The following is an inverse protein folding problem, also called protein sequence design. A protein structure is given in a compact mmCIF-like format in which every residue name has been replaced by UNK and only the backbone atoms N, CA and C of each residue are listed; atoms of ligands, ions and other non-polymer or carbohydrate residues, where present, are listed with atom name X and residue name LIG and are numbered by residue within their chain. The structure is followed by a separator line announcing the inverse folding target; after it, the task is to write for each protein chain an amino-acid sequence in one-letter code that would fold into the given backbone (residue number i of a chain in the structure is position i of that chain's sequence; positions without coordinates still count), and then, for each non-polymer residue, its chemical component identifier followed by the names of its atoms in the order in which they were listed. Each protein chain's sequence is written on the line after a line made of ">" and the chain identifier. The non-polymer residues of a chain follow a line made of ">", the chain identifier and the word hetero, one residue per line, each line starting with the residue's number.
data_IF_731672825684
#
_entry.id   IF_731672825684
#
_cell.length_a   1.000
_cell.length_b   1.000
_cell.length_c   1.000
_cell.angle_alpha   90.00
_cell.angle_beta   90.00
_cell.angle_gamma   90.00
#
_symmetry.space_group_name_H-M   'P 1'
#
loop_
_entity.id
_entity.type
_entity.pdbx_description
1 polymer ?
#
# COMPACT_ATOMS: atom_id res chain seq x y z
N UNK A 1 -13.25 -8.10 -17.41
CA UNK A 1 -12.56 -8.59 -15.99
C UNK A 1 -11.39 -7.72 -16.28
N UNK A 2 -10.75 -7.51 -17.23
CA UNK A 2 -9.83 -6.46 -16.45
C UNK A 2 -9.84 -5.26 -16.53
N UNK A 3 -10.81 -4.28 -16.68
CA UNK A 3 -11.69 -3.39 -16.41
C UNK A 3 -11.13 -3.38 -14.89
N UNK A 4 -12.03 -4.57 -14.45
CA UNK A 4 -12.28 -4.65 -12.84
C UNK A 4 -11.09 -4.65 -11.91
N UNK A 5 -10.10 -5.56 -12.89
CA UNK A 5 -8.57 -5.50 -12.39
C UNK A 5 -7.63 -4.03 -11.95
N UNK A 6 -8.26 -3.23 -13.02
CA UNK A 6 -7.75 -2.05 -13.10
C UNK A 6 -8.05 -0.92 -12.23
N UNK A 7 -9.68 -1.27 -12.01
CA UNK A 7 -10.14 -0.07 -10.66
C UNK A 7 -9.63 -0.77 -9.27
N UNK A 8 -9.43 -2.45 -9.31
CA UNK A 8 -8.87 -2.91 -7.78
C UNK A 8 -7.24 -2.14 -7.48
N UNK A 9 -6.52 -2.29 -8.38
CA UNK A 9 -5.44 -1.45 -8.70
C UNK A 9 -5.34 -0.03 -8.16
N UNK A 10 -6.01 1.02 -8.52
CA UNK A 10 -6.17 2.48 -8.96
C UNK A 10 -6.90 2.65 -7.32
N UNK A 11 -7.86 1.98 -6.83
CA UNK A 11 -8.38 2.17 -5.44
C UNK A 11 -7.20 1.50 -4.72
N UNK A 12 -6.64 0.91 -4.53
CA UNK A 12 -5.83 0.56 -3.48
C UNK A 12 -4.89 1.39 -3.31
N UNK A 13 -3.94 1.78 -5.27
CA UNK A 13 -3.07 2.79 -5.03
C UNK A 13 -3.41 4.07 -4.26
N UNK A 14 -4.89 4.76 -4.41
CA UNK A 14 -5.21 6.18 -4.28
C UNK A 14 -5.43 6.60 -2.77
N UNK A 15 -5.47 5.19 -2.02
CA UNK A 15 -5.38 5.30 -0.86
C UNK A 15 -3.88 5.64 -0.20
N UNK A 16 -2.83 4.76 -0.40
CA UNK A 16 -1.22 5.30 -0.48
C UNK A 16 -1.14 6.37 -1.00
N UNK A 17 -2.01 6.83 -1.53
CA UNK A 17 -1.03 7.89 -2.37
C UNK A 17 -1.85 9.35 -2.07
N UNK A 18 -3.13 9.19 -1.82
CA UNK A 18 -3.81 9.91 -0.94
C UNK A 18 -3.60 10.52 0.42
N UNK A 19 -2.78 9.45 1.22
CA UNK A 19 -2.33 9.21 2.65
C UNK A 19 -0.66 10.15 2.68
N UNK A 20 0.32 10.02 0.94
CA UNK A 20 1.38 10.43 1.00
C UNK A 20 0.60 11.72 1.06
N UNK A 21 0.13 12.14 0.29
CA UNK A 21 0.09 14.21 -0.30
C UNK A 21 -0.42 14.28 1.29
N UNK A 22 -1.25 13.91 2.25
CA UNK A 22 -1.51 14.30 3.37
C UNK A 22 -0.40 14.45 4.25
N UNK A 23 0.27 13.36 4.39
CA UNK A 23 1.66 13.21 5.24
C UNK A 23 2.41 14.66 4.97
N UNK A 24 2.97 14.64 3.25
CA UNK A 24 3.54 15.69 2.93
C UNK A 24 2.85 16.89 3.41
N UNK A 25 2.10 17.23 3.18
CA UNK A 25 1.40 19.20 3.62
C UNK A 25 1.10 18.82 4.80
N UNK A 26 0.74 17.96 6.18
CA UNK A 26 0.36 18.48 7.32
C UNK A 26 1.34 16.88 8.11
N UNK A 27 2.56 17.13 7.81
CA UNK A 27 3.78 16.56 8.51
C UNK A 27 3.87 16.11 10.09
N UNK A 28 2.87 17.03 10.75
CA UNK A 28 2.75 17.16 12.06
C UNK A 28 2.48 15.57 12.90
N UNK A 29 1.42 15.71 12.36
CA UNK A 29 0.69 14.71 12.93
C UNK A 29 1.27 13.45 13.01
N UNK A 30 1.92 13.12 11.82
CA UNK A 30 2.55 11.53 11.49
C UNK A 30 3.86 11.45 12.07
N UNK A 31 4.94 12.63 12.46
CA UNK A 31 5.67 12.72 13.17
C UNK A 31 5.93 12.43 14.74
N UNK A 32 4.57 12.60 15.02
CA UNK A 32 4.57 12.52 16.45
C UNK A 32 3.99 11.27 16.87
N UNK A 33 2.91 10.48 15.57
CA UNK A 33 2.96 9.16 15.86
C UNK A 33 4.69 8.20 15.96
N UNK A 34 4.70 9.04 15.16
CA UNK A 34 6.04 8.02 14.96
C UNK A 34 7.38 7.89 16.48
N UNK A 35 7.46 9.56 16.61
CA UNK A 35 8.17 9.44 18.29
C UNK A 35 7.17 8.87 19.25
N UNK A 36 5.93 8.58 19.17
CA UNK A 36 5.14 8.10 20.18
C UNK A 36 5.58 6.42 20.23
N UNK A 37 6.07 5.95 19.15
CA UNK A 37 6.16 4.30 18.86
C UNK A 37 7.58 4.40 18.67
N UNK A 38 8.65 5.17 18.90
CA UNK A 38 9.67 5.02 18.64
C UNK A 38 10.37 4.65 17.23
N UNK A 39 9.66 5.35 16.56
CA UNK A 39 9.93 5.48 15.31
C UNK A 39 11.05 6.07 14.54
N UNK A 40 12.35 6.09 14.13
CA UNK A 40 12.87 7.53 13.97
C UNK A 40 12.36 8.06 12.87
N UNK A 41 12.89 9.35 13.14
CA UNK A 41 12.09 10.33 12.38
C UNK A 41 12.87 10.51 11.16
N UNK A 42 13.49 10.06 10.64
CA UNK A 42 15.00 10.50 9.59
C UNK A 42 13.80 9.11 8.27
N UNK A 43 13.20 8.28 9.19
CA UNK A 43 12.23 7.57 7.94
C UNK A 43 10.79 7.91 7.59
N UNK A 44 10.43 9.48 8.02
CA UNK A 44 9.39 9.88 7.71
C UNK A 44 9.52 10.41 5.98
N UNK A 45 10.57 11.06 5.32
CA UNK A 45 10.23 11.49 4.10
C UNK A 45 10.76 10.07 3.28
N UNK A 46 11.54 8.80 3.59
CA UNK A 46 11.62 7.78 2.60
C UNK A 46 10.12 7.19 2.63
N UNK A 47 9.45 7.07 3.77
CA UNK A 47 8.52 6.61 3.95
C UNK A 47 7.31 7.09 2.66
N UNK A 48 7.13 8.51 2.62
CA UNK A 48 6.19 9.32 1.58
C UNK A 48 6.67 8.51 0.22
N UNK A 49 8.03 8.67 -0.23
CA UNK A 49 8.59 8.29 -1.32
C UNK A 49 8.11 6.81 -1.50
N UNK A 50 8.33 6.22 -0.75
CA UNK A 50 7.40 4.60 -0.82
C UNK A 50 6.72 4.34 -0.98
N UNK A 51 5.79 5.06 -0.31
CA UNK A 51 3.79 5.35 -0.84
C UNK A 51 3.64 6.07 -1.57
N UNK A 52 4.34 6.82 -2.65
CA UNK A 52 3.92 7.45 -4.11
C UNK A 52 4.85 6.08 -4.61
N UNK A 53 5.74 6.27 -4.96
CA UNK A 53 6.56 5.10 -5.92
C UNK A 53 5.52 4.51 -6.20
N UNK A 54 5.68 3.16 -5.17
CA UNK A 54 5.07 1.52 -4.80
C UNK A 54 3.73 1.88 -5.43
N UNK A 55 2.69 2.45 -4.88
CA UNK A 55 1.22 2.88 -5.44
C UNK A 55 1.14 3.52 -7.00
N UNK A 56 1.98 3.59 -7.28
CA UNK A 56 2.46 4.07 -9.14
C UNK A 56 3.02 2.76 -10.32
N UNK A 57 3.66 2.02 -9.17
CA UNK A 57 4.01 0.81 -9.97
C UNK A 57 2.96 -0.16 -9.96
N UNK A 58 2.49 -0.25 -9.03
CA UNK A 58 1.04 -1.11 -8.53
C UNK A 58 -0.14 -0.39 -9.99
N UNK A 59 -0.16 0.76 -10.19
CA UNK A 59 -1.22 1.17 -10.80
C UNK A 59 -0.80 0.82 -12.43
N UNK A 60 0.56 1.01 -12.93
CA UNK A 60 0.89 0.67 -13.89
C UNK A 60 1.14 -0.92 -13.92
N UNK A 61 0.77 -1.64 -13.59
CA UNK A 61 0.67 -2.81 -12.88
C UNK A 61 2.51 -3.73 -13.72
N UNK A 62 3.45 -3.13 -13.38
CA UNK A 62 4.80 -2.90 -13.27
C UNK A 62 5.39 -4.00 -12.11
N UNK A 63 5.96 -5.33 -12.38
CA UNK A 63 6.22 -6.56 -11.52
C UNK A 63 5.25 -6.49 -10.62
N UNK A 64 4.29 -6.57 -10.33
CA UNK A 64 2.63 -6.63 -9.87
C UNK A 64 2.31 -7.65 -8.56
N UNK A 65 3.25 -8.85 -8.99
CA UNK A 65 3.36 -9.38 -7.59
C UNK A 65 4.36 -9.15 -6.56
N UNK A 66 5.54 -8.74 -6.57
CA UNK A 66 6.49 -8.14 -6.54
C UNK A 66 5.71 -7.14 -5.37
N UNK A 67 5.70 -5.83 -6.31
CA UNK A 67 5.46 -4.56 -6.07
C UNK A 67 4.28 -5.10 -4.96
N UNK A 68 2.57 -5.86 -5.08
CA UNK A 68 1.94 -5.90 -4.29
C UNK A 68 2.33 -6.58 -2.99
N UNK A 69 3.67 -7.51 -2.86
CA UNK A 69 4.21 -8.28 -1.72
C UNK A 69 4.76 -7.23 -0.93
N UNK A 70 5.71 -6.44 -1.71
CA UNK A 70 6.41 -5.05 -1.03
C UNK A 70 5.28 -4.20 0.22
N UNK A 71 4.07 -3.96 -0.94
CA UNK A 71 3.18 -3.43 -0.13
C UNK A 71 2.23 -3.78 1.13
N UNK A 72 2.16 -4.91 0.48
CA UNK A 72 1.60 -5.94 2.09
C UNK A 72 2.39 -5.98 2.87
N UNK A 73 3.42 -6.37 2.65
CA UNK A 73 4.39 -6.20 4.22
C UNK A 73 4.95 -5.21 4.60
N UNK A 74 4.48 -3.71 4.18
CA UNK A 74 4.24 -2.46 4.44
C UNK A 74 3.48 -2.06 5.19
N UNK A 75 2.18 -2.35 4.56
CA UNK A 75 1.04 -2.27 5.34
C UNK A 75 1.06 -3.25 6.64
N UNK A 76 1.50 -4.35 6.60
CA UNK A 76 1.37 -5.57 8.00
C UNK A 76 2.13 -5.01 8.83
N UNK A 77 3.64 -4.52 8.46
CA UNK A 77 4.19 -3.98 10.04
C UNK A 77 3.85 -2.48 10.22
N UNK A 78 3.62 -1.76 9.31
CA UNK A 78 2.65 -0.87 9.96
C UNK A 78 1.80 -0.60 10.96
N UNK A 79 0.85 -1.38 10.27
CA UNK A 79 -0.31 -2.12 11.23
C UNK A 79 0.05 -2.56 12.46
N UNK A 80 1.07 -3.43 12.61
CA UNK A 80 1.81 -3.87 14.01
C UNK A 80 2.48 -2.90 15.05
N UNK A 81 3.15 -1.65 14.01
CA UNK A 81 4.15 -0.88 15.16
C UNK A 81 3.03 0.35 15.42
N UNK A 82 1.90 0.57 14.75
CA UNK A 82 1.11 1.66 15.30
C UNK A 82 -0.35 1.49 15.21
N UNK A 83 -1.14 0.56 15.05
CA UNK A 83 -2.43 0.26 15.25
C UNK A 83 -2.60 -1.33 16.18
N UNK A 84 -1.83 -1.57 16.13
CA UNK A 84 -2.20 -3.13 17.41
C UNK A 84 -1.98 -2.91 18.72
N UNK A 85 -1.82 -1.78 19.01
CA UNK A 85 -1.97 -1.16 20.53
C UNK A 85 -3.52 -0.97 20.55
N UNK A 86 -4.03 -1.38 22.00
CA UNK A 86 -5.31 -0.50 22.68
C UNK A 86 -6.55 -0.77 21.36
N UNK A 87 -6.42 -1.63 20.55
CA UNK A 87 -7.38 -2.16 19.28
C UNK A 87 -8.69 -2.69 20.02
N UNK A 88 -9.10 -2.89 21.03
CA UNK A 88 -10.67 -3.08 21.68
C UNK A 88 -10.92 -2.06 22.24
N UNK A 89 -9.96 -1.22 23.19
CA UNK A 89 -10.45 -0.58 23.88
C UNK A 89 -10.37 0.81 22.79
N UNK A 90 -10.17 1.04 21.48
CA UNK A 90 -10.57 2.38 21.34
C UNK A 90 -11.26 1.71 19.33
N UNK A 91 -12.42 1.80 19.70
CA UNK A 91 -13.10 1.98 18.07
C UNK A 91 -12.53 2.45 16.96
N UNK A 92 -11.73 3.58 16.73
CA UNK A 92 -10.86 4.10 15.59
C UNK A 92 -10.27 2.91 15.49
N UNK A 93 -8.93 2.82 16.62
CA UNK A 93 -7.76 1.89 16.32
C UNK A 93 -8.08 0.59 15.73
N UNK A 94 -9.38 -0.15 16.25
CA UNK A 94 -10.10 -1.21 15.70
C UNK A 94 -10.05 -1.24 14.56
N UNK A 95 -10.65 0.36 13.89
CA UNK A 95 -11.73 0.19 12.36
C UNK A 95 -10.59 0.02 11.61
N UNK A 96 -8.65 0.80 12.00
CA UNK A 96 -8.27 1.34 11.16
C UNK A 96 -7.45 0.17 10.88
N UNK A 97 -6.92 -1.11 11.93
CA UNK A 97 -6.62 -2.26 12.33
C UNK A 97 -7.34 -3.26 11.62
N UNK A 98 -8.74 -3.00 11.31
CA UNK A 98 -9.10 -3.83 10.31
C UNK A 98 -9.16 -3.38 8.93
N UNK A 99 -9.34 -2.61 8.65
CA UNK A 99 -9.29 -1.54 7.12
C UNK A 99 -8.13 -2.06 6.59
N UNK A 100 -6.96 -1.93 7.35
CA UNK A 100 -5.98 -2.44 6.75
C UNK A 100 -5.88 -3.98 6.47
N UNK A 101 -6.05 -4.48 7.53
CA UNK A 101 -5.94 -6.63 7.13
C UNK A 101 -6.91 -6.34 5.58
N UNK A 102 -7.99 -5.93 5.62
CA UNK A 102 -8.56 -6.22 4.40
C UNK A 102 -7.96 -5.53 2.87
N UNK A 103 -7.32 -4.46 3.06
CA UNK A 103 -5.87 -4.25 1.95
C UNK A 103 -5.08 -5.28 1.98
N UNK A 104 -4.84 -5.46 3.16
CA UNK A 104 -3.94 -6.70 2.52
C UNK A 104 -4.37 -8.02 1.82
N UNK A 105 -5.75 -8.52 2.29
CA UNK A 105 -6.48 -9.65 1.55
C UNK A 105 -6.73 -8.81 0.07
N UNK A 106 -6.91 -7.90 -0.26
CA UNK A 106 -6.71 -6.95 -1.43
C UNK A 106 -5.18 -7.28 -2.36
N UNK A 107 -4.30 -7.05 -1.53
CA UNK A 107 -3.46 -6.98 -2.11
C UNK A 107 -2.42 -8.79 -2.40
N UNK A 108 -3.09 -9.29 -1.79
CA UNK A 108 -2.75 -11.10 -1.90
C UNK A 108 -3.56 -11.65 -2.93
N UNK A 109 -4.92 -11.15 -3.07
CA UNK A 109 -5.58 -11.85 -4.49
C UNK A 109 -4.56 -11.43 -5.86
N UNK A 110 -4.15 -9.85 -5.74
CA UNK A 110 -3.54 -9.46 -6.71
C UNK A 110 -2.50 -10.27 -7.15
N UNK A 111 -1.60 -10.50 -5.50
CA UNK A 111 -0.45 -11.76 -6.05
C UNK A 111 -0.63 -12.94 -6.64
N UNK A 112 -1.70 -13.32 -6.30
CA UNK A 112 -2.23 -14.52 -7.01
C UNK A 112 -2.58 -14.88 -8.06
N UNK A 113 -2.74 -13.26 -8.53
CA UNK A 113 -3.52 -13.59 -10.32
C UNK A 113 -2.73 -13.13 -11.34
N UNK A 114 -2.74 -13.54 -12.64
CA UNK A 114 -1.73 -13.67 -13.31
C UNK A 114 -1.82 -12.12 -13.57
N UNK A 115 -1.20 -11.48 -14.62
CA UNK A 115 -0.74 -10.40 -15.33
C UNK A 115 -1.90 -10.58 -15.76
N UNK A 116 -2.96 -9.03 -15.81
CA UNK A 116 -4.26 -8.66 -16.59
C UNK A 116 -3.47 -7.91 -17.96
N UNK A 117 -4.59 -8.26 -18.86
CA UNK A 117 -4.43 -7.44 -20.26
C UNK A 117 -3.47 -6.08 -20.08
N UNK A 118 -4.46 -4.95 -19.49
CA UNK A 118 -4.03 -3.65 -19.16
C UNK A 118 -3.29 -3.24 -17.91
N UNK A 119 -1.89 -4.48 -17.92
CA UNK A 119 -0.75 -3.63 -16.83
C UNK A 119 0.51 -4.29 -18.08
N UNK A 120 1.76 -3.27 -17.34
CA UNK A 120 3.19 -3.61 -18.25
C UNK A 120 3.54 -4.52 -17.94
N UNK A 121 3.34 -5.46 -17.34
CA UNK A 121 3.54 -6.71 -17.06
C UNK A 121 3.33 -7.95 -18.36
N UNK A 122 2.08 -7.73 -18.37
CA UNK A 122 0.96 -8.57 -19.47
C UNK A 122 1.83 -7.44 -21.11
N UNK A 123 2.26 -6.51 -21.45
CA UNK A 123 2.71 -6.35 -22.17
C UNK A 123 4.38 -6.71 -22.33
N UNK A 124 4.78 -6.78 -20.93
CA UNK A 124 6.49 -7.59 -21.25
C UNK A 124 6.24 -8.61 -21.50
N UNK A 125 5.41 -9.53 -20.72
CA UNK A 125 5.44 -10.80 -21.36
C UNK A 125 4.96 -11.08 -22.54
N UNK A 126 4.11 -10.51 -23.18
CA UNK A 126 3.35 -10.59 -24.79
C UNK A 126 4.73 -10.31 -25.30
N UNK A 127 5.96 -9.57 -25.21
CA UNK A 127 6.77 -9.30 -26.12
C UNK A 127 7.40 -10.00 -26.28
N UNK A 128 7.78 -10.81 -24.90
CA UNK A 128 8.80 -12.14 -24.91
C UNK A 128 8.39 -13.53 -25.56
N UNK A 129 6.95 -13.34 -25.53
CA UNK A 129 6.20 -14.59 -26.53
C UNK A 129 6.46 -14.50 -27.71
N UNK A 130 7.17 -13.36 -28.31
CA UNK A 130 6.96 -13.38 -29.75
C UNK A 130 8.64 -13.49 -29.98
#
# INVERSE_FOLDING_TARGET
>A
MHIVDIFGRIFISALFLIEAVRKFFDPDITMMYMSDHNVPEFLFYPSIAFEIIIPLLLIAGYKTKIVASILALFVFAVTLIFHSHHIFADAMQLTIFLKNFAIIGGLLIIISNKPQICSVDYYLESKKGN
#
